data_IF_544799641840
#
_entry.id   IF_544799641840
#
_cell.length_a   1.000
_cell.length_b   1.000
_cell.length_c   1.000
_cell.angle_alpha   90.00
_cell.angle_beta   90.00
_cell.angle_gamma   90.00
#
_symmetry.space_group_name_H-M   'P 1'
#
loop_
_entity.id
_entity.type
_entity.pdbx_description
1 polymer ?
#
# COMPACT_ATOMS: atom_id res chain seq x y z
N UNK A 1 -3.02 -0.23 -12.29
CA UNK A 1 -1.92 -0.62 -13.28
C UNK A 1 -2.68 1.19 -14.09
N UNK A 2 -3.23 1.66 -14.72
CA UNK A 2 -3.61 2.56 -15.33
C UNK A 2 -2.94 4.06 -14.41
N UNK A 3 -3.32 4.60 -12.80
CA UNK A 3 -2.70 5.67 -12.43
C UNK A 3 -1.10 5.60 -12.20
N UNK A 4 -0.72 4.69 -12.10
CA UNK A 4 0.84 4.25 -12.18
C UNK A 4 1.40 4.64 -13.81
N UNK A 5 0.88 4.32 -14.50
CA UNK A 5 0.64 3.92 -16.21
C UNK A 5 0.64 6.34 -16.26
N UNK A 6 0.24 6.79 -15.93
CA UNK A 6 -0.34 8.08 -16.18
C UNK A 6 0.54 8.76 -15.09
N UNK A 7 1.77 8.43 -14.13
CA UNK A 7 2.47 8.98 -13.56
C UNK A 7 1.77 9.37 -12.25
N UNK A 8 1.08 9.24 -11.99
CA UNK A 8 0.02 9.60 -10.59
C UNK A 8 0.53 8.58 -9.10
N UNK A 9 1.92 7.94 -9.13
CA UNK A 9 2.55 6.64 -7.87
C UNK A 9 2.40 7.85 -6.64
N UNK A 10 3.13 9.29 -7.13
CA UNK A 10 3.16 9.82 -6.15
C UNK A 10 1.85 10.74 -4.64
N UNK A 11 1.00 10.28 -5.77
CA UNK A 11 -0.56 10.48 -5.15
C UNK A 11 -1.12 9.35 -4.25
N UNK A 12 -1.01 8.01 -4.50
CA UNK A 12 -0.86 6.67 -4.19
C UNK A 12 -0.53 6.06 -2.74
N UNK A 13 -1.93 6.08 -2.25
CA UNK A 13 -1.38 5.13 -0.85
C UNK A 13 -2.42 4.09 -0.92
N UNK A 14 -1.81 2.78 -0.32
CA UNK A 14 -2.62 2.04 0.40
C UNK A 14 -2.64 1.90 1.52
N UNK A 15 -3.96 0.73 1.94
CA UNK A 15 -4.35 0.67 3.38
C UNK A 15 -5.20 -0.39 3.52
N UNK A 16 -5.26 -1.33 4.57
CA UNK A 16 -6.45 -2.58 4.82
C UNK A 16 -7.87 -2.02 5.51
N UNK A 17 -8.16 -0.77 6.24
CA UNK A 17 -9.71 -0.51 6.70
C UNK A 17 -9.63 -1.66 7.66
N UNK A 18 -8.99 -1.99 8.62
CA UNK A 18 -9.25 -3.04 9.29
C UNK A 18 -9.79 -2.06 10.57
N UNK A 19 -11.30 -2.54 10.93
CA UNK A 19 -11.72 -1.62 11.78
C UNK A 19 -13.00 -2.77 12.03
N UNK A 20 -12.97 -3.77 12.03
CA UNK A 20 -14.10 -4.94 12.44
C UNK A 20 -12.86 -5.78 13.11
N UNK A 21 -13.24 -7.17 14.19
CA UNK A 21 -12.72 -7.90 14.80
C UNK A 21 -12.17 -8.99 13.63
N UNK A 22 -13.62 -8.78 13.00
CA UNK A 22 -13.01 -10.23 11.94
C UNK A 22 -12.57 -10.27 10.61
N UNK A 23 -11.94 -9.15 10.41
CA UNK A 23 -10.98 -8.76 9.79
C UNK A 23 -9.29 -9.52 10.25
N UNK A 24 -9.36 -9.61 11.32
CA UNK A 24 -7.73 -10.50 12.06
C UNK A 24 -7.68 -12.01 11.48
N UNK A 25 -6.62 -12.35 11.54
CA UNK A 25 -6.30 -13.91 11.42
C UNK A 25 -7.08 -14.99 12.48
N UNK A 26 -6.91 -14.18 13.75
CA UNK A 26 -7.34 -15.05 14.58
C UNK A 26 -9.02 -15.57 14.45
N UNK A 27 -10.02 -14.57 13.55
CA UNK A 27 -11.31 -14.48 13.01
C UNK A 27 -11.15 -15.56 11.64
N UNK A 28 -10.41 -15.42 11.06
CA UNK A 28 -10.37 -15.82 9.51
C UNK A 28 -10.14 -14.82 8.60
N UNK A 29 -10.05 -13.69 8.85
CA UNK A 29 -9.82 -12.87 8.02
C UNK A 29 -8.01 -12.47 7.76
N UNK A 30 -7.74 -11.40 6.90
CA UNK A 30 -7.11 -11.38 6.06
C UNK A 30 -5.76 -11.21 7.16
N UNK A 31 -5.75 -10.28 7.89
CA UNK A 31 -4.88 -9.52 9.04
C UNK A 31 -3.99 -8.55 8.18
N UNK A 32 -3.16 -7.93 9.19
CA UNK A 32 -2.06 -6.41 8.43
C UNK A 32 -1.15 -6.87 8.08
N UNK A 33 -0.43 -8.11 7.72
CA UNK A 33 0.50 -8.64 6.04
C UNK A 33 -0.42 -8.73 5.42
N UNK A 34 -1.33 -8.94 4.52
CA UNK A 34 -2.08 -9.07 3.73
C UNK A 34 -1.99 -8.36 2.20
N UNK A 35 -1.36 -6.83 2.93
CA UNK A 35 -1.05 -6.05 1.72
C UNK A 35 0.82 -6.34 1.12
N UNK A 36 1.03 -7.22 2.40
CA UNK A 36 2.48 -6.99 1.71
C UNK A 36 2.58 -8.91 1.48
N UNK A 37 1.99 -9.79 1.98
CA UNK A 37 1.74 -11.12 1.80
C UNK A 37 1.36 -11.57 -0.22
N UNK A 38 -0.01 -10.79 -0.25
CA UNK A 38 -1.11 -10.96 -1.53
C UNK A 38 -0.68 -9.82 -2.03
N UNK A 39 -0.82 -8.67 -2.02
CA UNK A 39 -1.26 -7.66 -2.81
C UNK A 39 0.30 -7.40 -3.56
N UNK A 40 1.37 -6.98 -2.53
CA UNK A 40 2.75 -6.79 -3.11
C UNK A 40 3.21 -7.49 -4.36
N UNK A 41 2.86 -9.21 -4.05
CA UNK A 41 3.62 -9.97 -4.97
C UNK A 41 3.02 -9.99 -6.36
N UNK A 42 1.48 -9.89 -6.34
CA UNK A 42 0.62 -9.71 -7.58
C UNK A 42 0.91 -7.92 -8.28
N UNK A 43 1.67 -7.12 -7.31
CA UNK A 43 1.29 -5.80 -8.03
C UNK A 43 2.67 -5.72 -8.85
N UNK A 44 3.57 -7.22 -8.34
CA UNK A 44 5.30 -7.29 -8.60
C UNK A 44 4.59 -8.17 -10.40
N UNK A 45 4.23 -9.13 -10.15
CA UNK A 45 3.94 -10.18 -11.44
C UNK A 45 2.70 -8.71 -12.09
N UNK A 46 1.89 -7.62 -12.33
CA UNK A 46 1.59 -6.55 -12.75
C UNK A 46 2.65 -5.45 -13.32
N UNK A 47 3.58 -5.56 -13.08
CA UNK A 47 4.91 -5.06 -13.31
C UNK A 47 4.92 -3.92 -12.88
N UNK A 48 4.35 -3.81 -11.23
CA UNK A 48 4.62 -2.32 -10.41
C UNK A 48 6.33 -2.54 -10.45
N UNK A 49 7.01 -1.68 -10.35
CA UNK A 49 8.13 -1.76 -9.81
C UNK A 49 8.95 -2.24 -8.40
N UNK A 50 9.75 -1.87 -7.72
CA UNK A 50 10.14 -1.49 -7.04
C UNK A 50 10.31 -0.10 -6.20
N UNK A 51 10.36 0.63 -7.23
CA UNK A 51 10.47 1.95 -6.83
C UNK A 51 9.15 2.60 -6.78
N UNK A 52 8.25 2.12 -7.50
CA UNK A 52 6.60 2.49 -7.47
C UNK A 52 6.00 2.00 -6.34
N UNK A 53 6.39 0.81 -5.39
CA UNK A 53 6.28 0.01 -4.23
C UNK A 53 6.50 1.04 -3.58
N UNK A 54 7.81 1.50 -3.49
CA UNK A 54 8.71 2.39 -2.02
C UNK A 54 7.72 3.61 -2.32
N UNK A 55 7.23 4.09 -3.26
CA UNK A 55 6.61 5.37 -3.67
C UNK A 55 5.38 5.12 -2.82
N UNK A 56 4.63 3.82 -2.95
CA UNK A 56 3.05 3.80 -2.50
C UNK A 56 3.56 3.75 -0.72
N UNK A 57 4.02 2.88 -0.34
CA UNK A 57 3.91 2.33 0.65
C UNK A 57 5.11 3.06 1.61
N UNK A 58 6.02 4.04 1.57
CA UNK A 58 6.58 4.58 2.10
C UNK A 58 6.87 5.92 2.15
N UNK A 59 7.02 6.77 1.02
CA UNK A 59 7.25 7.90 0.59
C UNK A 59 6.26 8.73 0.38
N UNK A 60 5.21 8.09 0.21
CA UNK A 60 3.51 8.96 0.07
C UNK A 60 3.44 8.48 1.20
N UNK A 61 3.04 7.93 2.21
CA UNK A 61 3.04 8.01 3.62
C UNK A 61 3.81 8.71 4.48
N UNK A 62 4.76 9.17 4.22
CA UNK A 62 5.99 9.60 5.38
C UNK A 62 5.54 10.73 4.87
N UNK A 63 5.71 11.67 3.48
CA UNK A 63 5.39 12.86 2.91
C UNK A 63 3.53 13.21 3.55
N UNK A 64 2.76 12.69 3.37
CA UNK A 64 1.41 12.95 3.97
C UNK A 64 0.94 13.12 5.22
N UNK A 65 1.98 12.39 6.05
CA UNK A 65 1.55 11.84 7.88
C UNK A 65 2.58 13.01 8.63
N UNK A 66 3.38 13.18 8.15
CA UNK A 66 4.83 13.67 8.90
C UNK A 66 4.46 14.98 8.57
N UNK A 67 4.68 15.94 9.64
CA UNK A 67 5.02 17.82 9.49
C UNK A 67 6.13 17.93 8.83
N UNK A 68 5.95 19.05 7.85
CA UNK A 68 7.04 19.04 7.25
C UNK A 68 7.49 20.55 7.93
N UNK A 69 9.14 20.57 8.70
CA UNK A 69 9.93 21.72 8.88
C UNK A 69 9.55 22.57 8.00
N UNK A 70 9.06 24.16 8.03
CA UNK A 70 9.65 25.35 7.74
C UNK A 70 11.04 25.42 7.75
#
# INVERSE_FOLDING_TARGET
MRLLEKGYGAQLMLAHDICTRTQFHRYGGWGWDHLLRNIVPRLRHAGVSQEELDTIFIETPRRLLTLQGD
#
